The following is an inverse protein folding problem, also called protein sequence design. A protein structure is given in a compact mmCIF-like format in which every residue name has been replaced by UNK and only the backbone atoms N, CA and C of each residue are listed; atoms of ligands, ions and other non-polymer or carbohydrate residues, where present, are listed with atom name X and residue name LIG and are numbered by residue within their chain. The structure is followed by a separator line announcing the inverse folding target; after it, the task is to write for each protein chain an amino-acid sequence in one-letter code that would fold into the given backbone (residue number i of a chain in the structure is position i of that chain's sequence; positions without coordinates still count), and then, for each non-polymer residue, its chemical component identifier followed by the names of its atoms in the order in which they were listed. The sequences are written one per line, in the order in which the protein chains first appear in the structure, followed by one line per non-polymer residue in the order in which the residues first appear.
data_IF_208457999826
#
_entry.id   IF_208457999826
#
_cell.length_a   1.000
_cell.length_b   1.000
_cell.length_c   1.000
_cell.angle_alpha   90.00
_cell.angle_beta   90.00
_cell.angle_gamma   90.00
#
_symmetry.space_group_name_H-M   'P 1'
#
loop_
_entity.id
_entity.type
_entity.pdbx_description
1 polymer ?
#
# COMPACT_ATOMS: atom_id res chain seq x y z
N UNK A 1 -23.53 17.34 49.20
CA UNK A 1 -24.51 17.97 47.63
C UNK A 1 -23.91 16.22 46.63
N UNK A 2 -25.14 15.19 47.32
CA UNK A 2 -25.73 15.39 45.76
C UNK A 2 -25.01 14.32 44.52
N UNK A 3 -24.60 13.07 43.93
CA UNK A 3 -25.74 12.03 44.25
C UNK A 3 -25.45 10.67 43.29
N UNK A 4 -25.87 9.66 44.03
CA UNK A 4 -25.76 8.77 43.50
C UNK A 4 -25.31 7.87 42.15
N UNK A 5 -25.17 6.86 42.38
CA UNK A 5 -24.66 5.80 41.35
C UNK A 5 -25.82 4.67 42.29
N UNK A 6 -26.72 4.15 40.60
CA UNK A 6 -27.66 2.82 41.02
C UNK A 6 -27.07 1.80 39.77
N UNK A 7 -26.64 0.78 40.41
CA UNK A 7 -27.20 -0.29 39.86
C UNK A 7 -28.48 -1.09 40.00
N UNK A 8 -28.85 -2.05 38.74
CA UNK A 8 -29.96 -2.69 38.91
C UNK A 8 -29.51 -3.61 37.77
N UNK A 9 -29.47 -5.20 38.10
CA UNK A 9 -29.37 -6.20 37.17
C UNK A 9 -31.04 -6.66 36.37
N UNK A 10 -31.14 -7.47 35.20
CA UNK A 10 -31.77 -8.76 34.99
C UNK A 10 -33.13 -8.37 34.13
N UNK A 11 -33.05 -9.46 33.13
CA UNK A 11 -34.35 -8.74 32.42
C UNK A 11 -34.55 -10.52 31.31
N UNK A 12 -34.38 -11.54 31.32
CA UNK A 12 -34.49 -12.37 30.22
C UNK A 12 -36.02 -12.54 29.66
N UNK A 13 -35.50 -13.01 28.06
CA UNK A 13 -36.12 -13.71 27.34
C UNK A 13 -36.15 -14.07 25.90
N UNK A 14 -36.56 -15.44 25.25
CA UNK A 14 -35.33 -15.51 24.25
C UNK A 14 -37.42 -15.72 23.25
N UNK A 15 -36.96 -16.56 22.31
CA UNK A 15 -37.41 -17.25 21.05
C UNK A 15 -38.52 -15.67 20.35
N UNK A 16 -38.38 -16.14 19.06
CA UNK A 16 -39.00 -17.04 18.17
C UNK A 16 -38.93 -16.55 16.73
N UNK A 17 -38.67 -17.15 15.51
CA UNK A 17 -38.74 -17.16 13.85
C UNK A 17 -40.21 -16.57 13.51
N UNK A 18 -39.74 -16.12 11.94
CA UNK A 18 -40.96 -16.42 11.43
C UNK A 18 -40.78 -15.53 9.86
N UNK A 19 -40.77 -16.62 9.35
CA UNK A 19 -40.35 -16.48 7.54
C UNK A 19 -41.34 -15.76 6.82
N UNK A 20 -40.90 -15.19 6.10
CA UNK A 20 -41.98 -14.91 4.87
C UNK A 20 -42.18 -13.63 3.93
N UNK A 21 -42.26 -13.50 2.77
CA UNK A 21 -43.70 -12.30 1.80
C UNK A 21 -42.60 -11.73 0.81
N UNK A 22 -42.42 -11.29 -0.72
CA UNK A 22 -42.30 -10.50 -1.62
C UNK A 22 -43.03 -9.84 -1.69
N UNK A 23 -42.43 -8.98 -2.78
CA UNK A 23 -43.05 -7.94 -3.40
C UNK A 23 -43.31 -6.54 -3.06
N UNK A 24 -42.84 -5.77 -3.72
CA UNK A 24 -44.26 -4.42 -3.75
C UNK A 24 -43.16 -3.04 -4.23
N UNK A 25 -42.62 -2.43 -5.62
CA UNK A 25 -42.35 -1.22 -6.03
C UNK A 25 -43.97 -0.43 -5.66
N UNK A 26 -43.82 0.78 -5.44
CA UNK A 26 -44.91 1.91 -5.69
C UNK A 26 -44.43 3.33 -6.03
N UNK A 27 -44.43 3.51 -7.10
CA UNK A 27 -43.85 4.92 -7.65
C UNK A 27 -45.48 5.98 -7.49
N UNK A 28 -45.19 6.90 -7.19
CA UNK A 28 -45.87 8.30 -7.11
C UNK A 28 -45.62 9.11 -6.35
N UNK A 29 -45.47 10.60 -6.54
CA UNK A 29 -45.47 11.72 -7.23
C UNK A 29 -44.57 12.76 -7.27
N UNK A 30 -44.93 13.92 -8.26
CA UNK A 30 -44.59 15.18 -8.03
C UNK A 30 -43.51 15.90 -7.85
N UNK A 31 -42.63 16.69 -8.64
CA UNK A 31 -42.00 17.91 -8.42
C UNK A 31 -42.21 19.34 -7.98
N UNK A 32 -41.76 20.59 -8.32
CA UNK A 32 -40.21 20.38 -9.17
C UNK A 32 -39.21 21.82 -8.68
N UNK A 33 -37.97 21.39 -9.32
CA UNK A 33 -36.78 22.50 -8.90
C UNK A 33 -36.01 22.49 -7.93
N UNK A 34 -35.03 23.05 -7.59
CA UNK A 34 -33.40 23.21 -6.57
C UNK A 34 -32.63 22.56 -7.52
N UNK A 35 -31.60 23.26 -8.03
CA UNK A 35 -30.59 23.76 -7.10
C UNK A 35 -29.43 22.99 -5.95
N UNK A 36 -28.31 23.21 -6.72
CA UNK A 36 -27.27 22.05 -5.95
C UNK A 36 -27.04 20.88 -5.94
N UNK A 37 -26.30 20.68 -6.94
CA UNK A 37 -25.12 20.09 -7.06
C UNK A 37 -24.68 18.64 -6.54
N UNK A 38 -25.80 18.02 -6.20
CA UNK A 38 -25.17 16.46 -5.08
C UNK A 38 -26.19 15.36 -6.15
N UNK A 39 -24.85 14.56 -6.43
CA UNK A 39 -24.99 13.12 -7.07
C UNK A 39 -24.65 12.16 -5.92
N UNK A 40 -25.61 11.15 -6.11
CA UNK A 40 -26.25 10.25 -5.22
C UNK A 40 -25.66 8.88 -5.65
N UNK A 41 -24.54 8.01 -5.21
CA UNK A 41 -24.45 6.92 -5.18
C UNK A 41 -25.09 5.56 -5.83
N UNK A 42 -25.06 4.92 -6.86
CA UNK A 42 -25.86 3.64 -6.81
C UNK A 42 -24.88 2.39 -6.55
N UNK A 43 -25.89 1.88 -5.70
CA UNK A 43 -25.69 0.68 -4.97
C UNK A 43 -26.06 -0.39 -6.14
N UNK A 44 -25.01 -1.92 -5.84
CA UNK A 44 -25.40 -2.63 -6.52
C UNK A 44 -26.66 -3.52 -7.19
N UNK A 45 -27.10 -3.04 -8.81
CA UNK A 45 -28.29 -3.34 -9.31
C UNK A 45 -29.15 -1.60 -9.97
N UNK A 46 -27.89 -0.68 -9.40
CA UNK A 46 -29.07 0.62 -10.14
C UNK A 46 -27.95 1.61 -10.98
N UNK A 47 -28.71 2.47 -11.84
CA UNK A 47 -27.39 3.45 -12.88
C UNK A 47 -26.07 4.19 -12.54
N UNK A 48 -25.31 3.96 -12.47
CA UNK A 48 -24.55 5.32 -11.93
C UNK A 48 -24.25 6.83 -12.55
N UNK A 49 -23.68 7.42 -11.72
CA UNK A 49 -23.56 8.61 -11.84
C UNK A 49 -22.66 9.61 -12.42
N UNK A 50 -21.37 7.89 -13.17
CA UNK A 50 -20.27 8.81 -13.65
C UNK A 50 -19.81 7.44 -14.51
N UNK A 51 -19.36 7.91 -15.40
CA UNK A 51 -19.49 7.48 -16.79
C UNK A 51 -17.76 7.58 -16.85
N UNK A 52 -16.97 6.96 -16.60
CA UNK A 52 -15.67 6.65 -17.31
C UNK A 52 -15.48 6.31 -18.69
N UNK A 53 -14.76 7.46 -19.27
CA UNK A 53 -13.59 7.52 -20.79
C UNK A 53 -12.62 7.34 -20.78
N UNK A 54 -11.40 6.17 -20.71
CA UNK A 54 -9.87 6.23 -21.04
C UNK A 54 -10.06 5.64 -22.21
N UNK A 55 -8.84 6.02 -23.02
CA UNK A 55 -8.49 5.22 -24.16
C UNK A 55 -8.19 3.54 -23.64
N UNK A 56 -9.38 2.63 -23.99
CA UNK A 56 -8.64 1.32 -23.96
C UNK A 56 -7.94 0.42 -24.45
N UNK A 57 -7.36 1.22 -26.14
CA UNK A 57 -6.85 0.05 -26.82
C UNK A 57 -5.58 0.67 -27.69
N UNK A 58 -4.83 1.11 -26.93
CA UNK A 58 -3.11 1.54 -27.54
C UNK A 58 -2.12 1.06 -26.28
N UNK A 59 -1.65 -0.22 -27.38
CA UNK A 59 -0.44 -0.76 -27.77
C UNK A 59 0.38 -0.76 -26.37
N UNK A 60 0.43 -2.24 -25.66
CA UNK A 60 1.58 -1.93 -24.30
C UNK A 60 1.45 -1.09 -23.24
N UNK A 61 0.96 -0.16 -22.86
CA UNK A 61 1.25 0.73 -21.48
C UNK A 61 -0.07 1.42 -21.02
N UNK A 62 -1.36 1.21 -21.59
CA UNK A 62 -2.41 1.60 -21.27
C UNK A 62 -3.42 0.50 -20.36
N UNK A 63 -3.45 -0.44 -20.50
CA UNK A 63 -4.08 -1.25 -19.53
C UNK A 63 -3.74 -1.04 -18.30
N UNK A 64 -2.86 -1.26 -17.65
CA UNK A 64 -2.34 -0.74 -16.32
C UNK A 64 -3.36 0.65 -15.95
N UNK A 65 -2.80 1.65 -16.94
CA UNK A 65 -3.40 2.89 -16.94
C UNK A 65 -4.77 3.13 -16.28
N UNK A 66 -5.97 2.04 -17.39
CA UNK A 66 -6.92 2.15 -16.53
C UNK A 66 -7.22 1.31 -15.71
N UNK A 67 -6.74 -0.15 -15.16
CA UNK A 67 -6.97 -0.54 -14.27
C UNK A 67 -6.60 0.09 -13.05
N UNK A 68 -5.72 0.85 -12.96
CA UNK A 68 -5.08 1.57 -11.70
C UNK A 68 -5.97 3.33 -11.27
N UNK A 69 -6.66 3.57 -12.58
CA UNK A 69 -7.66 4.71 -12.24
C UNK A 69 -8.94 4.70 -11.78
N UNK A 70 -9.88 3.31 -12.53
CA UNK A 70 -10.78 2.51 -12.15
C UNK A 70 -10.84 2.02 -10.35
N UNK A 71 -9.40 1.43 -10.36
CA UNK A 71 -9.70 0.73 -8.81
C UNK A 71 -9.21 1.93 -7.87
N UNK A 72 -8.54 3.20 -7.79
CA UNK A 72 -8.48 4.02 -7.16
C UNK A 72 -9.90 4.80 -7.17
N UNK A 73 -10.39 5.22 -8.08
CA UNK A 73 -11.47 5.57 -8.18
C UNK A 73 -12.48 4.81 -7.64
N UNK A 74 -12.32 3.26 -7.66
CA UNK A 74 -13.40 2.98 -6.90
C UNK A 74 -13.22 2.82 -5.53
N UNK A 75 -11.99 2.64 -5.37
CA UNK A 75 -11.44 2.54 -3.95
C UNK A 75 -11.85 3.79 -2.67
N UNK A 76 -11.89 4.57 -3.88
CA UNK A 76 -12.19 6.45 -2.67
C UNK A 76 -13.46 6.58 -3.08
N UNK A 77 -14.28 6.57 -4.06
CA UNK A 77 -15.36 6.54 -4.52
C UNK A 77 -17.00 5.22 -3.69
N UNK A 78 -16.19 4.48 -3.49
CA UNK A 78 -17.39 3.35 -3.54
C UNK A 78 -18.60 2.91 -4.45
N UNK A 79 -17.81 3.51 -5.62
CA UNK A 79 -18.87 3.53 -6.30
C UNK A 79 -19.11 2.69 -7.64
N UNK A 80 -19.52 2.57 -8.22
CA UNK A 80 -19.18 1.24 -9.44
C UNK A 80 -19.20 2.16 -10.57
N UNK A 81 -18.24 2.14 -11.37
CA UNK A 81 -17.76 2.86 -12.67
C UNK A 81 -17.94 1.77 -13.75
N UNK A 82 -18.55 2.23 -14.88
CA UNK A 82 -19.16 1.54 -16.29
C UNK A 82 -18.04 2.17 -17.01
N UNK A 83 -17.30 1.33 -17.46
CA UNK A 83 -16.61 0.92 -19.17
C UNK A 83 -17.45 0.96 -19.83
N UNK A 84 -17.41 1.50 -20.99
CA UNK A 84 -18.84 1.85 -22.14
C UNK A 84 -17.96 1.56 -23.31
N UNK A 85 -17.46 1.25 -24.39
CA UNK A 85 -16.74 1.71 -26.06
C UNK A 85 -18.79 1.64 -26.59
N UNK A 86 -18.62 2.96 -26.72
CA UNK A 86 -19.50 3.04 -27.46
C UNK A 86 -20.98 3.44 -27.02
N UNK A 87 -21.13 4.73 -27.38
CA UNK A 87 -22.62 5.65 -27.88
C UNK A 87 -24.21 5.00 -26.79
N UNK A 88 -24.44 3.89 -26.07
CA UNK A 88 -25.61 4.07 -25.15
C UNK A 88 -25.62 4.59 -23.67
N UNK A 89 -25.03 6.03 -23.68
CA UNK A 89 -24.83 6.71 -22.89
C UNK A 89 -25.63 6.83 -21.44
N UNK A 90 -27.13 6.21 -21.63
CA UNK A 90 -28.02 6.38 -20.36
C UNK A 90 -28.06 8.13 -20.18
N UNK A 91 -28.67 8.04 -18.50
CA UNK A 91 -29.58 9.93 -17.77
C UNK A 91 -27.86 9.88 -17.30
N UNK A 92 -26.51 9.83 -17.42
CA UNK A 92 -25.52 9.66 -16.51
C UNK A 92 -24.63 11.39 -16.95
N UNK A 93 -24.94 11.90 -15.62
CA UNK A 93 -24.43 13.40 -15.62
C UNK A 93 -22.90 13.68 -15.45
N UNK A 94 -22.36 12.82 -15.33
CA UNK A 94 -21.02 12.93 -15.37
C UNK A 94 -19.76 12.14 -16.29
N UNK A 95 -19.06 12.63 -16.85
CA UNK A 95 -17.86 12.20 -17.69
C UNK A 95 -16.53 12.64 -17.03
N UNK A 96 -16.39 11.44 -16.63
CA UNK A 96 -14.41 11.35 -16.10
C UNK A 96 -13.85 11.22 -17.38
N UNK A 97 -13.56 12.02 -17.89
CA UNK A 97 -12.66 11.40 -18.90
C UNK A 97 -10.80 11.60 -19.23
N UNK A 98 -10.39 10.81 -18.95
CA UNK A 98 -8.73 10.57 -18.04
C UNK A 98 -7.68 9.89 -19.90
N UNK A 99 -7.30 10.81 -20.22
CA UNK A 99 -6.35 10.41 -21.27
C UNK A 99 -6.97 10.30 -22.54
N UNK A 100 -8.13 10.50 -22.40
CA UNK A 100 -9.25 10.10 -23.65
C UNK A 100 -9.53 10.66 -24.60
N UNK A 101 -8.73 10.03 -25.80
CA UNK A 101 -8.75 10.14 -27.44
C UNK A 101 -10.39 10.82 -28.07
N UNK A 102 -10.80 10.04 -27.34
CA UNK A 102 -12.27 10.79 -28.14
C UNK A 102 -13.03 11.55 -27.41
N UNK A 103 -12.35 12.20 -26.42
CA UNK A 103 -13.17 13.33 -25.78
C UNK A 103 -12.70 14.95 -25.82
N UNK A 104 -12.59 15.49 -27.58
CA UNK A 104 -11.91 16.50 -28.04
C UNK A 104 -11.25 17.54 -26.93
N UNK A 105 -11.92 17.83 -25.48
CA UNK A 105 -11.47 18.24 -24.99
C UNK A 105 -9.99 17.71 -24.08
N UNK A 106 -10.01 16.52 -23.44
CA UNK A 106 -9.06 15.77 -22.94
C UNK A 106 -7.92 15.52 -24.31
N UNK A 107 -8.22 15.48 -25.59
CA UNK A 107 -7.29 15.22 -26.13
C UNK A 107 -6.22 15.98 -26.62
N UNK A 108 -7.00 17.21 -26.82
CA UNK A 108 -6.29 18.66 -27.07
C UNK A 108 -5.33 19.23 -26.11
N UNK A 109 -5.84 18.88 -24.54
CA UNK A 109 -4.83 19.02 -23.03
C UNK A 109 -4.07 18.25 -23.05
N UNK A 110 -4.21 16.81 -23.44
CA UNK A 110 -2.66 15.79 -23.86
C UNK A 110 -1.69 16.39 -24.99
N UNK A 111 -2.15 16.38 -26.03
CA UNK A 111 -1.31 17.30 -26.89
C UNK A 111 -0.46 18.14 -26.68
N UNK A 112 -1.26 18.88 -25.58
CA UNK A 112 -0.03 20.43 -25.30
C UNK A 112 0.84 20.14 -24.42
N UNK A 113 0.54 18.81 -23.53
CA UNK A 113 1.37 18.65 -22.34
C UNK A 113 2.62 18.14 -22.97
N UNK A 114 3.47 18.54 -22.22
CA UNK A 114 5.51 17.76 -21.96
C UNK A 114 4.95 16.66 -21.22
N UNK A 115 6.08 15.85 -21.03
CA UNK A 115 6.71 14.77 -20.06
C UNK A 115 6.65 15.02 -19.20
N UNK A 116 5.31 14.35 -18.06
CA UNK A 116 5.50 14.44 -16.48
C UNK A 116 4.50 15.83 -16.52
N UNK A 117 3.93 16.26 -17.06
CA UNK A 117 2.82 17.28 -17.20
C UNK A 117 1.34 16.65 -16.86
N UNK A 118 0.64 17.11 -16.16
CA UNK A 118 -0.67 17.16 -16.32
C UNK A 118 -1.73 18.02 -16.35
N UNK A 119 -3.01 18.02 -16.61
CA UNK A 119 -3.98 18.91 -16.44
C UNK A 119 -5.58 18.41 -15.98
N UNK A 120 -6.31 19.05 -14.97
CA UNK A 120 -7.44 18.21 -14.76
C UNK A 120 -8.58 19.93 -15.06
N UNK A 121 -9.88 19.39 -15.82
CA UNK A 121 -10.21 20.88 -16.36
C UNK A 121 -11.88 20.04 -16.40
N UNK A 122 -12.68 20.76 -15.66
CA UNK A 122 -14.41 20.85 -15.86
C UNK A 122 -14.88 21.48 -16.76
N UNK A 123 -15.92 21.06 -17.83
CA UNK A 123 -16.58 21.59 -18.51
C UNK A 123 -17.86 21.45 -18.70
N UNK A 124 -18.38 21.87 -19.54
CA UNK A 124 -19.98 20.98 -20.22
C UNK A 124 -19.77 20.35 -21.22
N UNK A 125 -20.63 19.74 -21.58
CA UNK A 125 -20.99 18.81 -22.81
C UNK A 125 -21.68 19.87 -23.65
N UNK A 126 -21.90 19.98 -24.82
CA UNK A 126 -22.41 20.47 -26.12
C UNK A 126 -24.05 20.45 -25.88
N UNK A 127 -24.31 18.73 -25.70
CA UNK A 127 -25.44 18.49 -26.08
C UNK A 127 -26.20 17.84 -25.14
N UNK A 128 -25.73 17.84 -23.78
CA UNK A 128 -26.58 16.69 -23.00
C UNK A 128 -26.77 17.63 -21.39
N UNK A 129 -26.02 19.07 -21.49
CA UNK A 129 -25.70 19.68 -20.22
C UNK A 129 -25.00 18.52 -18.72
N UNK A 130 -23.99 18.07 -19.33
CA UNK A 130 -23.59 17.10 -18.60
C UNK A 130 -21.78 17.82 -18.27
N UNK A 131 -21.77 17.70 -16.82
CA UNK A 131 -20.38 17.85 -16.74
C UNK A 131 -19.39 17.15 -16.93
N UNK A 132 -17.97 17.29 -17.23
CA UNK A 132 -17.15 16.36 -18.12
C UNK A 132 -15.93 16.67 -17.03
N UNK A 133 -15.58 16.11 -16.62
CA UNK A 133 -14.00 16.18 -16.35
C UNK A 133 -12.69 15.60 -17.27
N UNK A 134 -12.27 16.60 -17.68
CA UNK A 134 -10.76 16.05 -18.44
C UNK A 134 -9.84 16.19 -17.51
N UNK A 135 -9.14 14.74 -17.40
CA UNK A 135 -7.81 14.26 -16.71
C UNK A 135 -6.64 13.77 -18.15
N UNK A 136 -5.86 15.06 -18.45
CA UNK A 136 -4.92 14.80 -19.47
C UNK A 136 -3.97 14.77 -18.40
N UNK A 137 -2.83 13.98 -18.84
CA UNK A 137 -1.68 13.53 -18.39
C UNK A 137 -0.38 13.14 -19.51
N UNK A 138 0.72 13.23 -19.13
CA UNK A 138 2.16 12.84 -20.17
C UNK A 138 2.74 11.90 -19.77
N UNK A 139 2.69 10.47 -18.83
CA UNK A 139 3.52 9.79 -18.36
C UNK A 139 3.01 8.85 -17.23
N UNK A 140 3.54 8.01 -16.20
CA UNK A 140 2.96 7.18 -15.27
C UNK A 140 2.93 8.08 -14.31
N UNK A 141 3.69 8.68 -13.37
CA UNK A 141 4.16 9.87 -12.83
C UNK A 141 2.87 11.01 -12.70
N UNK A 142 2.98 11.86 -14.14
CA UNK A 142 1.93 12.26 -14.20
C UNK A 142 0.28 12.27 -13.97
N UNK A 143 0.13 10.76 -14.59
CA UNK A 143 -1.10 10.13 -14.44
C UNK A 143 -1.55 9.70 -12.97
N UNK A 144 -0.49 9.23 -11.91
CA UNK A 144 -0.58 9.28 -10.14
C UNK A 144 -0.76 10.42 -10.31
N UNK A 145 0.06 11.41 -9.90
CA UNK A 145 -0.66 12.45 -9.74
C UNK A 145 -1.52 13.44 -9.64
N UNK A 146 -2.11 12.86 -11.16
CA UNK A 146 -3.65 13.25 -11.56
C UNK A 146 -4.88 13.05 -10.66
N UNK A 147 -4.08 11.87 -10.67
CA UNK A 147 -5.63 11.19 -10.03
C UNK A 147 -5.50 11.01 -8.56
N UNK A 148 -4.14 11.18 -7.62
CA UNK A 148 -3.78 11.52 -6.13
C UNK A 148 -4.68 12.82 -6.09
N UNK A 149 -4.64 14.04 -6.77
CA UNK A 149 -5.03 15.33 -6.57
C UNK A 149 -6.70 15.39 -6.26
N UNK A 150 -7.01 14.14 -7.82
CA UNK A 150 -8.30 14.18 -8.19
C UNK A 150 -8.54 13.77 -6.60
N UNK A 151 -8.38 12.79 -5.86
CA UNK A 151 -8.70 12.44 -4.65
C UNK A 151 -8.53 12.92 -3.04
N UNK A 152 -7.52 14.29 -3.25
CA UNK A 152 -7.22 14.29 -2.08
C UNK A 152 -7.47 16.14 -1.89
N UNK A 153 -7.85 16.83 -3.15
CA UNK A 153 -8.45 17.88 -3.11
C UNK A 153 -9.74 18.01 -3.33
N UNK A 154 -10.45 17.10 -4.05
CA UNK A 154 -11.88 17.22 -4.73
C UNK A 154 -12.42 16.34 -4.34
N UNK A 155 -12.08 14.77 -3.44
CA UNK A 155 -12.99 14.05 -3.08
C UNK A 155 -13.28 14.57 -1.74
N UNK A 156 -15.04 14.91 -2.05
CA UNK A 156 -15.94 14.75 -0.96
C UNK A 156 -16.43 13.74 -0.02
N UNK A 157 -15.82 13.56 1.01
CA UNK A 157 -16.05 11.91 1.59
C UNK A 157 -17.35 12.03 2.34
N UNK A 158 -18.00 13.11 2.89
CA UNK A 158 -19.17 13.48 3.70
C UNK A 158 -19.90 12.89 2.53
N UNK A 159 -19.97 13.17 1.43
CA UNK A 159 -21.05 13.13 0.22
C UNK A 159 -20.70 11.59 -0.75
N UNK A 160 -19.50 11.46 -0.71
CA UNK A 160 -18.80 10.22 -1.33
C UNK A 160 -18.99 10.78 -2.90
N UNK A 161 -17.86 12.01 -3.49
CA UNK A 161 -18.31 12.50 -4.74
C UNK A 161 -17.22 13.29 -4.86
N UNK A 162 -16.76 13.53 -6.06
CA UNK A 162 -15.99 14.42 -6.88
C UNK A 162 -17.05 16.21 -7.16
N UNK A 163 -16.48 16.90 -5.75
CA UNK A 163 -16.93 18.06 -5.92
C UNK A 163 -15.89 18.90 -6.32
N UNK A 164 -15.75 19.28 -8.16
CA UNK A 164 -14.62 20.68 -7.97
C UNK A 164 -15.76 21.30 -8.96
N UNK A 165 -15.33 22.52 -9.22
CA UNK A 165 -15.74 23.96 -9.33
C UNK A 165 -15.77 23.81 -10.89
N UNK A 166 -17.15 24.50 -11.30
CA UNK A 166 -17.29 24.07 -13.01
C UNK A 166 -16.19 24.74 -13.94
N UNK A 167 -15.56 25.90 -13.16
CA UNK A 167 -14.46 26.77 -13.78
C UNK A 167 -12.99 26.04 -12.79
N UNK A 168 -12.67 24.60 -13.11
CA UNK A 168 -11.76 24.34 -12.83
C UNK A 168 -10.77 24.04 -14.30
N UNK A 169 -9.63 24.50 -14.02
CA UNK A 169 -8.43 24.43 -14.72
C UNK A 169 -7.24 24.73 -14.58
N UNK A 170 -6.38 23.01 -14.22
CA UNK A 170 -5.78 22.91 -13.51
C UNK A 170 -4.45 22.23 -14.71
N UNK A 171 -3.03 22.98 -14.72
CA UNK A 171 -2.27 22.85 -15.27
C UNK A 171 -1.23 22.55 -13.86
N UNK A 172 -0.71 21.51 -13.98
CA UNK A 172 1.10 20.84 -12.95
C UNK A 172 2.07 20.01 -13.58
N UNK A 173 3.06 19.88 -13.00
CA UNK A 173 4.13 19.27 -13.41
C UNK A 173 4.60 18.52 -12.30
N UNK A 174 5.31 17.57 -12.53
CA UNK A 174 5.88 16.15 -11.27
C UNK A 174 6.90 16.17 -11.05
N UNK A 175 7.32 16.24 -10.24
CA UNK A 175 9.05 16.31 -9.41
C UNK A 175 9.18 15.51 -9.17
N UNK A 176 9.08 14.10 -8.69
CA UNK A 176 8.92 12.79 -7.68
C UNK A 176 10.54 13.04 -6.79
N UNK A 177 11.89 13.91 -7.08
CA UNK A 177 12.68 13.99 -6.35
C UNK A 177 12.51 14.39 -5.23
N UNK A 178 11.77 15.77 -5.62
CA UNK A 178 11.89 16.65 -4.70
C UNK A 178 10.77 16.19 -3.11
N UNK A 179 10.21 14.90 -3.54
CA UNK A 179 9.16 14.79 -2.36
C UNK A 179 9.86 13.98 -1.37
N UNK A 180 10.95 13.06 -2.29
CA UNK A 180 11.79 11.36 -1.74
C UNK A 180 13.33 12.17 -0.26
N UNK A 181 12.98 11.65 1.11
CA UNK A 181 14.48 12.03 1.45
C UNK A 181 15.50 10.90 1.49
N UNK A 182 16.37 11.45 0.52
CA UNK A 182 17.59 10.65 0.54
C UNK A 182 18.17 10.78 1.63
N UNK A 183 18.66 9.81 3.00
CA UNK A 183 19.84 9.73 3.78
C UNK A 183 21.16 9.97 3.20
N UNK A 184 22.04 9.80 4.31
CA UNK A 184 23.60 9.64 3.84
C UNK A 184 23.88 7.66 4.00
N UNK A 185 22.82 6.79 4.55
CA UNK A 185 23.25 5.86 5.30
C UNK A 185 23.24 4.86 4.25
N UNK A 186 24.19 4.18 3.83
CA UNK A 186 24.67 2.64 3.29
C UNK A 186 23.85 1.79 4.22
N UNK A 187 22.40 1.54 3.76
CA UNK A 187 21.59 0.51 4.25
C UNK A 187 20.86 -0.42 2.90
N UNK A 188 20.96 -1.65 3.30
CA UNK A 188 19.53 -2.34 2.58
C UNK A 188 18.80 -2.78 3.79
N UNK A 189 17.19 -2.95 3.34
CA UNK A 189 16.18 -3.29 3.88
C UNK A 189 15.96 -2.32 5.49
N UNK A 190 15.61 -1.08 5.15
CA UNK A 190 15.84 -0.10 6.23
C UNK A 190 14.83 -0.06 6.97
N UNK A 191 14.97 -1.25 8.22
CA UNK A 191 13.79 -0.89 8.84
C UNK A 191 13.58 0.67 9.63
N UNK A 192 12.32 0.84 10.31
CA UNK A 192 12.39 2.22 11.12
C UNK A 192 11.51 2.36 12.24
N UNK A 193 11.98 2.36 13.41
CA UNK A 193 11.44 1.89 14.88
C UNK A 193 11.25 3.77 15.20
N UNK A 194 10.32 4.47 16.17
CA UNK A 194 10.76 5.49 16.26
C UNK A 194 10.29 5.24 18.18
N UNK A 195 11.45 5.73 18.91
CA UNK A 195 10.81 5.59 20.39
C UNK A 195 11.41 7.04 21.23
N UNK A 196 10.74 8.03 21.73
CA UNK A 196 10.96 8.88 22.58
C UNK A 196 11.45 9.73 21.91
N UNK A 197 10.62 10.02 20.45
CA UNK A 197 11.70 11.09 19.90
C UNK A 197 12.65 10.95 18.64
N UNK A 198 13.56 9.75 19.07
CA UNK A 198 14.84 8.92 18.46
C UNK A 198 14.45 8.00 17.36
N UNK A 199 15.06 8.11 15.93
CA UNK A 199 14.53 7.53 14.83
C UNK A 199 15.71 6.25 15.12
N UNK A 200 15.24 5.31 15.02
CA UNK A 200 16.32 4.11 15.06
C UNK A 200 15.71 3.64 13.65
N UNK A 201 17.34 2.92 12.80
CA UNK A 201 17.18 2.47 11.39
C UNK A 201 17.93 1.28 11.27
N UNK A 202 17.35 -0.22 11.27
CA UNK A 202 17.43 -1.30 11.15
C UNK A 202 18.18 -1.77 10.04
N UNK A 203 18.93 -2.61 9.65
CA UNK A 203 19.07 -3.44 8.38
C UNK A 203 20.00 -4.29 7.95
N UNK A 204 19.87 -4.79 6.75
CA UNK A 204 21.13 -5.85 6.50
C UNK A 204 22.31 -6.04 6.87
N UNK A 205 23.29 -7.04 7.57
CA UNK A 205 24.17 -7.23 8.38
C UNK A 205 23.69 -6.97 9.86
N UNK A 206 22.37 -6.57 10.26
CA UNK A 206 21.86 -7.00 11.54
C UNK A 206 22.79 -5.75 12.16
N UNK A 207 22.35 -4.44 11.39
CA UNK A 207 23.20 -3.21 12.10
C UNK A 207 22.05 -2.54 12.08
N UNK A 208 22.58 -1.40 12.98
CA UNK A 208 21.58 -0.31 13.13
C UNK A 208 22.24 1.37 13.09
N UNK A 209 21.35 2.30 13.15
CA UNK A 209 21.79 3.90 13.30
C UNK A 209 20.20 4.11 13.73
N UNK A 210 20.67 5.34 14.62
CA UNK A 210 20.35 6.19 15.36
C UNK A 210 20.21 7.85 15.02
N UNK A 211 18.78 8.33 14.94
CA UNK A 211 19.07 9.81 14.35
C UNK A 211 17.80 10.35 16.02
N UNK A 212 18.69 11.54 16.46
CA UNK A 212 18.42 12.02 17.48
C UNK A 212 17.94 13.68 17.27
N UNK A 213 18.60 13.90 16.43
CA UNK A 213 18.08 15.14 15.54
C UNK A 213 16.66 15.83 15.19
N UNK A 214 15.62 14.67 14.91
CA UNK A 214 14.27 14.84 14.94
C UNK A 214 13.84 15.13 13.44
N UNK A 215 14.71 14.99 12.58
CA UNK A 215 14.81 15.31 11.24
C UNK A 215 15.57 14.29 10.07
N UNK A 216 14.61 13.28 9.53
CA UNK A 216 14.96 12.66 8.50
C UNK A 216 15.79 12.13 7.63
N UNK A 217 16.13 13.80 7.36
CA UNK A 217 17.45 13.77 6.50
C UNK A 217 18.74 14.74 6.95
N UNK A 218 18.65 14.61 8.59
CA UNK A 218 19.72 14.64 9.57
C UNK A 218 20.42 13.78 9.93
N UNK A 219 21.53 13.99 11.15
CA UNK A 219 22.81 13.39 11.27
C UNK A 219 22.23 12.03 11.67
N UNK A 220 22.64 10.99 11.01
CA UNK A 220 22.69 9.37 11.45
C UNK A 220 23.78 8.95 12.25
N UNK A 221 23.83 8.41 13.24
CA UNK A 221 25.18 8.12 14.13
C UNK A 221 25.01 6.53 13.81
N UNK A 222 26.24 5.47 13.80
CA UNK A 222 26.33 4.35 13.41
C UNK A 222 27.20 3.90 12.53
N UNK A 223 27.26 2.68 12.22
CA UNK A 223 26.27 1.48 12.27
C UNK A 223 26.41 0.90 13.51
N UNK A 224 25.60 0.56 14.39
CA UNK A 224 26.16 -0.11 15.53
C UNK A 224 25.39 -1.45 14.92
N UNK A 225 26.12 -2.59 15.67
CA UNK A 225 25.61 -4.16 15.73
C UNK A 225 24.01 -4.11 17.10
N UNK A 226 23.27 -4.55 16.31
CA UNK A 226 21.85 -5.03 17.03
C UNK A 226 21.99 -6.26 18.03
N UNK A 227 23.35 -7.09 17.79
CA UNK A 227 23.09 -8.47 18.60
C UNK A 227 24.81 -8.59 19.25
N UNK A 228 24.76 -8.71 20.61
CA UNK A 228 26.14 -8.91 21.14
C UNK A 228 27.02 -9.98 20.14
N UNK A 229 26.32 -11.19 19.90
CA UNK A 229 26.63 -12.51 19.09
C UNK A 229 26.01 -12.73 18.15
N UNK A 230 26.14 -13.42 17.45
CA UNK A 230 25.03 -13.97 15.81
C UNK A 230 25.05 -15.36 16.73
N UNK A 231 24.17 -16.07 15.78
CA UNK A 231 23.78 -17.54 16.35
C UNK A 231 24.72 -18.65 15.85
N UNK A 232 25.45 -19.47 16.95
CA UNK A 232 26.37 -20.13 16.85
C UNK A 232 26.34 -21.14 15.71
N UNK A 233 25.66 -21.94 15.21
CA UNK A 233 25.31 -22.62 13.90
C UNK A 233 24.64 -21.53 12.45
N UNK A 234 25.92 -20.60 12.51
CA UNK A 234 25.60 -19.15 11.57
C UNK A 234 26.65 -18.49 11.14
N UNK A 235 26.67 -18.71 9.75
CA UNK A 235 27.95 -18.14 8.87
C UNK A 235 27.82 -17.33 7.95
N UNK A 236 26.54 -16.79 7.13
CA UNK A 236 26.47 -15.76 6.18
C UNK A 236 24.71 -15.13 6.60
N UNK A 237 24.65 -14.43 5.51
CA UNK A 237 23.04 -14.06 4.68
C UNK A 237 22.30 -13.62 6.33
N UNK A 238 22.95 -12.66 6.81
CA UNK A 238 22.74 -11.75 7.67
C UNK A 238 21.84 -10.58 7.73
N UNK A 239 20.76 -10.86 6.75
CA UNK A 239 19.48 -10.02 6.10
C UNK A 239 18.29 -9.43 6.83
N UNK A 240 17.42 -8.36 6.32
CA UNK A 240 16.67 -7.72 6.86
C UNK A 240 15.55 -7.94 7.86
N UNK A 241 16.56 -7.31 8.87
CA UNK A 241 15.70 -7.29 10.24
C UNK A 241 14.88 -6.48 10.53
N UNK A 242 13.57 -6.75 10.71
CA UNK A 242 12.62 -5.93 10.76
C UNK A 242 12.25 -5.69 12.61
N UNK A 243 12.23 -4.66 12.64
CA UNK A 243 11.82 -4.49 14.01
C UNK A 243 10.66 -4.55 14.64
N UNK A 244 9.76 -4.83 15.69
CA UNK A 244 8.32 -4.19 16.24
C UNK A 244 8.19 -4.31 17.63
N UNK A 245 7.81 -3.15 17.80
CA UNK A 245 7.17 -2.77 19.20
C UNK A 245 6.39 -3.57 19.86
N UNK A 246 6.00 -4.82 20.98
CA UNK A 246 4.82 -5.65 21.08
C UNK A 246 5.28 -6.16 22.71
N UNK A 247 3.83 -5.74 23.56
CA UNK A 247 3.80 -5.83 24.86
C UNK A 247 5.37 -5.30 25.67
N UNK A 248 5.61 -4.16 25.03
CA UNK A 248 6.36 -3.18 25.85
C UNK A 248 8.01 -3.69 25.85
N UNK A 249 8.68 -4.66 24.92
CA UNK A 249 9.37 -5.12 24.57
C UNK A 249 9.46 -4.63 22.55
N UNK A 250 11.02 -4.82 22.38
CA UNK A 250 11.35 -4.42 20.90
C UNK A 250 11.42 -6.76 20.48
N UNK A 251 11.08 -6.31 19.48
CA UNK A 251 11.24 -7.77 18.86
C UNK A 251 11.92 -7.92 17.35
N UNK A 252 13.33 -8.76 17.32
CA UNK A 252 14.25 -8.43 15.72
C UNK A 252 13.27 -9.76 14.83
N UNK A 253 12.63 -9.73 13.70
CA UNK A 253 12.88 -10.99 13.03
C UNK A 253 13.87 -10.60 12.15
N UNK A 254 14.10 -11.49 11.92
CA UNK A 254 15.87 -11.94 10.85
C UNK A 254 15.87 -12.48 10.24
N UNK A 255 16.66 -12.22 9.15
CA UNK A 255 17.17 -14.25 8.16
C UNK A 255 18.51 -14.42 8.45
N UNK A 256 19.25 -15.49 8.70
CA UNK A 256 20.32 -15.87 8.23
C UNK A 256 20.62 -17.23 8.07
N UNK A 257 22.02 -17.43 7.53
CA UNK A 257 22.08 -19.08 6.91
C UNK A 257 22.46 -20.03 7.57
N UNK A 258 21.92 -21.40 8.18
CA UNK A 258 22.46 -22.65 8.67
C UNK A 258 23.35 -23.18 8.58
N UNK A 259 24.21 -23.44 9.01
CA UNK A 259 25.56 -24.08 8.53
C UNK A 259 25.12 -25.16 8.79
N UNK A 260 24.32 -26.19 9.46
CA UNK A 260 23.84 -27.86 9.89
C UNK A 260 22.59 -28.23 8.36
N UNK A 261 21.97 -27.29 8.11
CA UNK A 261 21.10 -27.74 7.56
C UNK A 261 21.20 -27.18 6.06
N UNK A 262 21.95 -26.16 5.76
CA UNK A 262 22.09 -25.68 4.32
C UNK A 262 21.03 -24.87 3.64
N UNK A 263 20.08 -24.18 4.45
CA UNK A 263 18.68 -23.60 4.61
C UNK A 263 19.05 -22.16 4.96
N UNK A 264 18.53 -21.17 4.62
CA UNK A 264 18.11 -20.13 4.98
C UNK A 264 16.93 -19.95 5.67
N UNK A 265 16.60 -19.24 7.16
CA UNK A 265 15.41 -19.29 7.56
C UNK A 265 15.29 -17.74 8.57
N UNK A 266 14.63 -17.58 9.13
CA UNK A 266 14.09 -16.28 9.94
C UNK A 266 14.32 -17.03 11.56
N UNK A 267 14.67 -15.99 12.32
CA UNK A 267 14.85 -16.04 13.92
C UNK A 267 13.52 -14.93 14.56
N UNK A 268 13.82 -15.16 15.36
CA UNK A 268 13.18 -13.77 16.49
C UNK A 268 14.31 -13.97 17.49
N UNK A 269 14.35 -12.12 17.91
CA UNK A 269 14.89 -11.79 18.70
C UNK A 269 14.15 -11.11 19.81
N UNK A 270 14.75 -10.38 21.13
CA UNK A 270 13.75 -9.77 21.76
C UNK A 270 15.20 -8.71 22.14
N UNK A 271 14.82 -7.62 22.80
CA UNK A 271 15.58 -6.74 23.37
C UNK A 271 14.08 -5.91 24.34
N UNK A 272 14.80 -5.09 25.16
CA UNK A 272 14.19 -4.50 26.15
C UNK A 272 14.41 -2.69 25.90
N UNK A 273 15.31 -2.11 24.92
CA UNK A 273 15.19 -0.92 24.39
C UNK A 273 15.50 -1.25 22.86
N UNK A 274 15.31 -0.52 22.37
CA UNK A 274 15.39 -0.14 20.22
C UNK A 274 16.99 -0.35 20.02
N UNK A 275 17.83 -0.07 21.13
CA UNK A 275 19.30 -0.68 20.73
C UNK A 275 20.04 -1.60 21.06
N UNK A 276 18.75 -2.65 21.55
CA UNK A 276 19.59 -3.77 21.89
C UNK A 276 20.34 -3.70 23.38
N UNK A 277 20.80 -4.91 23.07
CA UNK A 277 21.69 -6.10 22.18
C UNK A 277 20.35 -6.60 22.38
N UNK A 278 19.96 -7.24 21.27
CA UNK A 278 18.47 -8.29 20.97
C UNK A 278 19.30 -9.68 20.57
N UNK A 279 18.62 -10.75 21.96
CA UNK A 279 19.09 -11.97 22.41
C UNK A 279 18.17 -12.65 21.60
N UNK A 280 18.22 -14.15 20.75
CA UNK A 280 17.56 -15.04 20.17
C UNK A 280 16.87 -15.41 21.50
N UNK A 281 14.88 -15.35 20.86
CA UNK A 281 14.42 -16.20 22.15
C UNK A 281 13.57 -16.93 21.09
N UNK A 282 13.92 -17.17 19.87
CA UNK A 282 13.40 -18.45 19.08
C UNK A 282 14.65 -19.92 19.50
N UNK A 283 14.09 -20.99 18.93
CA UNK A 283 15.27 -22.10 19.00
C UNK A 283 15.84 -22.36 17.67
N UNK A 284 16.95 -21.26 17.21
CA UNK A 284 17.18 -21.20 15.73
C UNK A 284 16.24 -20.55 14.63
N UNK A 285 16.20 -20.65 13.65
CA UNK A 285 15.02 -20.99 12.78
C UNK A 285 13.65 -21.16 13.49
N UNK A 286 12.57 -20.14 13.22
CA UNK A 286 10.86 -20.34 13.66
C UNK A 286 10.74 -20.81 12.24
N UNK A 287 11.15 -20.44 10.96
CA UNK A 287 10.17 -21.21 9.89
C UNK A 287 10.54 -22.66 9.72
N UNK A 288 9.97 -23.12 8.81
CA UNK A 288 10.37 -24.97 8.08
C UNK A 288 11.51 -24.83 8.30
N UNK A 289 12.60 -26.16 8.96
CA UNK A 289 13.92 -26.13 8.79
C UNK A 289 14.76 -26.82 6.97
N UNK A 290 13.10 -27.11 6.34
CA UNK A 290 13.73 -27.93 5.43
C UNK A 290 13.37 -26.51 3.59
N UNK A 291 12.68 -25.46 4.39
CA UNK A 291 12.61 -24.58 2.85
C UNK A 291 13.55 -23.54 3.29
N UNK A 292 13.71 -22.60 2.24
CA UNK A 292 14.09 -21.50 2.51
C UNK A 292 13.25 -20.66 2.45
N UNK A 293 13.82 -20.05 3.38
CA UNK A 293 13.02 -18.98 4.32
C UNK A 293 13.97 -17.19 4.36
N UNK A 294 13.22 -16.22 3.89
CA UNK A 294 13.47 -15.23 4.29
C UNK A 294 12.63 -13.80 4.58
N UNK A 295 12.46 -12.97 5.20
CA UNK A 295 12.09 -11.52 5.35
C UNK A 295 10.67 -12.09 6.35
N UNK A 296 11.09 -12.03 7.56
CA UNK A 296 9.93 -12.89 8.39
C UNK A 296 9.63 -10.95 8.85
N UNK A 297 8.39 -10.99 9.08
CA UNK A 297 7.56 -10.27 10.19
C UNK A 297 6.81 -10.11 11.11
N UNK A 298 6.20 -9.25 11.76
CA UNK A 298 5.33 -9.76 12.69
C UNK A 298 3.87 -8.89 11.96
N UNK A 299 2.69 -9.48 12.20
CA UNK A 299 1.28 -9.09 12.20
C UNK A 299 0.62 -9.56 13.41
N UNK A 300 0.43 -8.74 14.29
CA UNK A 300 -1.01 -9.13 15.47
C UNK A 300 -2.08 -9.06 14.86
N UNK A 301 -2.88 -9.76 14.70
CA UNK A 301 -4.40 -9.47 14.18
C UNK A 301 -5.86 -8.99 15.21
N UNK A 302 -6.38 -8.44 14.45
CA UNK A 302 -7.83 -7.34 15.53
C UNK A 302 -8.07 -8.61 16.68
N UNK A 303 -7.85 -9.63 16.75
CA UNK A 303 -8.57 -10.28 18.21
C UNK A 303 -6.86 -10.80 18.84
N UNK A 304 -5.75 -9.90 18.63
CA UNK A 304 -4.45 -10.28 19.35
C UNK A 304 -3.75 -11.27 19.25
N UNK A 305 -3.93 -12.23 18.41
CA UNK A 305 -3.18 -13.46 17.86
C UNK A 305 -2.35 -12.91 17.10
N UNK A 306 -0.67 -13.38 17.54
CA UNK A 306 0.36 -13.04 16.62
C UNK A 306 0.58 -13.87 15.57
N UNK A 307 1.14 -13.12 14.22
CA UNK A 307 1.37 -14.11 13.06
C UNK A 307 3.21 -13.74 12.87
N UNK A 308 3.34 -14.56 12.15
CA UNK A 308 4.42 -14.44 11.48
C UNK A 308 3.83 -14.33 10.06
N UNK A 309 4.35 -13.55 8.79
CA UNK A 309 4.70 -13.27 7.58
C UNK A 309 6.06 -13.54 7.53
N UNK A 310 6.58 -14.23 5.97
CA UNK A 310 7.30 -14.31 5.31
C UNK A 310 7.59 -14.93 4.02
N UNK A 311 8.72 -14.76 3.31
CA UNK A 311 8.93 -15.73 2.32
C UNK A 311 9.47 -16.66 1.98
N UNK A 312 8.97 -17.79 1.30
CA UNK A 312 9.18 -18.88 1.26
C UNK A 312 10.07 -18.35 -0.08
N UNK A 313 11.50 -18.73 0.06
CA UNK A 313 12.27 -18.22 -1.18
C UNK A 313 11.89 -18.79 -2.50
N UNK A 314 12.05 -18.60 -3.71
CA UNK A 314 12.02 -18.90 -5.45
C UNK A 314 13.08 -20.05 -5.86
N UNK A 315 14.32 -19.97 -5.04
CA UNK A 315 15.08 -20.81 -4.91
C UNK A 315 14.89 -22.17 -3.79
N UNK A 316 14.06 -22.54 -3.65
CA UNK A 316 13.42 -23.59 -2.72
C UNK A 316 12.85 -24.16 -3.02
N UNK A 317 11.34 -23.26 -4.13
CA UNK A 317 10.89 -24.10 -4.63
C UNK A 317 11.24 -24.55 -6.27
N UNK A 318 10.50 -25.54 -6.33
CA UNK A 318 10.59 -26.76 -7.20
C UNK A 318 10.23 -26.43 -9.00
N UNK A 319 9.17 -25.35 -8.75
CA UNK A 319 9.02 -24.00 -9.81
C UNK A 319 9.62 -23.11 -9.74
N UNK A 320 10.54 -22.63 -9.09
CA UNK A 320 11.03 -21.51 -9.24
C UNK A 320 10.77 -20.16 -9.21
N UNK A 321 9.45 -20.13 -8.57
CA UNK A 321 8.91 -19.01 -7.79
C UNK A 321 8.75 -18.89 -6.49
N UNK A 322 8.63 -17.77 -5.73
CA UNK A 322 8.65 -17.63 -4.53
C UNK A 322 7.42 -17.03 -4.21
N UNK A 323 7.11 -17.63 -2.36
CA UNK A 323 5.54 -17.99 -1.95
C UNK A 323 5.40 -16.45 -0.66
N UNK A 324 4.59 -15.70 -0.67
CA UNK A 324 4.35 -15.05 0.55
C UNK A 324 3.59 -16.21 1.18
N UNK A 325 3.85 -16.34 2.33
CA UNK A 325 3.50 -17.42 3.45
C UNK A 325 3.10 -16.63 4.71
N UNK A 326 2.23 -17.27 5.73
CA UNK A 326 2.05 -17.12 6.98
C UNK A 326 1.53 -18.21 8.31
N UNK A 327 2.20 -17.41 8.94
CA UNK A 327 2.21 -18.74 10.40
C UNK A 327 1.69 -18.19 11.29
N UNK A 328 0.97 -18.90 12.32
CA UNK A 328 0.14 -18.50 13.51
C UNK A 328 1.57 -18.65 14.79
N UNK A 329 2.02 -17.40 15.36
CA UNK A 329 3.01 -17.40 16.56
C UNK A 329 2.29 -17.22 17.72
N UNK A 330 3.05 -18.23 18.52
CA UNK A 330 2.72 -18.06 20.19
C UNK A 330 2.90 -16.74 20.78
N UNK A 331 2.20 -16.44 21.61
CA UNK A 331 1.54 -15.42 22.26
C UNK A 331 3.33 -14.58 22.66
N UNK A 332 4.24 -15.15 23.20
CA UNK A 332 5.68 -15.14 23.57
C UNK A 332 6.71 -15.24 22.47
N UNK A 333 5.80 -15.13 21.13
CA UNK A 333 6.84 -15.14 19.79
C UNK A 333 7.94 -16.06 19.39
N UNK A 334 7.87 -16.99 20.20
CA UNK A 334 9.00 -17.71 20.40
C UNK A 334 9.17 -19.22 19.12
N UNK A 335 7.80 -19.57 19.07
CA UNK A 335 7.57 -20.60 17.85
C UNK A 335 6.60 -20.39 17.14
N UNK A 336 6.38 -21.25 15.45
CA UNK A 336 5.29 -21.09 15.37
C UNK A 336 4.17 -22.10 15.87
N UNK A 337 3.07 -22.03 15.83
CA UNK A 337 1.46 -23.01 16.71
C UNK A 337 0.62 -23.12 15.82
N UNK A 338 1.30 -23.24 14.06
CA UNK A 338 0.03 -23.51 13.18
C UNK A 338 0.96 -23.94 11.74
N UNK A 339 0.48 -24.91 11.31
CA UNK A 339 1.64 -24.99 9.90
C UNK A 339 1.47 -24.15 8.83
N UNK A 340 2.60 -23.22 8.21
CA UNK A 340 2.75 -21.83 7.60
C UNK A 340 1.66 -22.45 6.38
N UNK A 341 0.76 -21.59 5.38
CA UNK A 341 0.38 -21.34 4.62
C UNK A 341 0.80 -20.36 3.10
N UNK A 342 1.04 -21.18 2.21
CA UNK A 342 1.13 -20.02 1.14
C UNK A 342 -0.34 -19.27 1.24
N UNK A 343 0.16 -17.35 0.88
CA UNK A 343 -0.88 -16.67 0.72
C UNK A 343 -1.10 -16.62 -0.95
N UNK A 344 -0.01 -16.07 -1.60
CA UNK A 344 -0.13 -16.09 -2.68
C UNK A 344 1.57 -15.94 -3.41
N UNK A 345 1.97 -16.22 -4.72
CA UNK A 345 2.70 -16.56 -5.65
C UNK A 345 3.08 -15.39 -5.98
N UNK A 346 4.74 -14.99 -6.29
CA UNK A 346 5.30 -13.60 -6.80
C UNK A 346 4.68 -13.38 -8.21
N UNK A 347 4.34 -14.33 -8.97
CA UNK A 347 3.36 -14.25 -10.43
C UNK A 347 2.39 -13.62 -9.97
N UNK A 348 1.39 -13.75 -9.29
CA UNK A 348 -0.05 -13.64 -8.56
C UNK A 348 0.09 -12.04 -9.61
N UNK A 349 0.94 -10.76 -9.23
CA UNK A 349 0.50 -9.40 -9.54
C UNK A 349 1.05 -9.60 -11.26
N UNK A 350 -0.33 -8.61 -11.72
CA UNK A 350 -0.18 -8.52 -13.07
C UNK A 350 0.99 -7.48 -13.38
N UNK A 351 1.31 -6.83 -12.97
CA UNK A 351 2.85 -6.06 -12.66
C UNK A 351 4.17 -6.46 -12.50
N UNK A 352 4.09 -7.62 -11.81
CA UNK A 352 4.99 -8.28 -11.49
C UNK A 352 6.26 -9.38 -12.75
N UNK A 353 7.53 -9.49 -12.89
CA UNK A 353 7.80 -9.59 -14.27
C UNK A 353 9.15 -10.61 -13.81
N UNK A 354 9.28 -10.14 -12.47
CA UNK A 354 10.07 -11.57 -11.64
C UNK A 354 9.75 -12.55 -10.75
N UNK A 355 10.19 -13.46 -10.71
CA UNK A 355 9.62 -14.94 -9.78
C UNK A 355 10.05 -14.82 -8.15
N UNK A 356 10.29 -13.66 -7.48
CA UNK A 356 10.70 -13.76 -6.18
C UNK A 356 9.56 -13.05 -5.58
N UNK A 357 9.55 -12.86 -4.11
CA UNK A 357 8.41 -12.47 -3.08
C UNK A 357 9.54 -11.76 -2.11
N UNK A 358 9.46 -10.76 -1.69
CA UNK A 358 10.46 -9.85 -0.94
C UNK A 358 9.85 -8.94 -0.30
N UNK A 359 10.11 -8.80 1.17
CA UNK A 359 9.82 -7.59 1.66
C UNK A 359 8.63 -7.24 2.50
N UNK A 360 7.75 -8.27 3.31
CA UNK A 360 6.12 -8.79 3.46
C UNK A 360 6.13 -7.30 4.95
N UNK A 361 5.32 -6.21 4.61
CA UNK A 361 5.11 -5.16 5.64
C UNK A 361 3.68 -4.79 5.79
N UNK A 362 2.86 -5.30 6.80
CA UNK A 362 1.29 -5.26 6.52
C UNK A 362 0.88 -3.87 7.29
N UNK A 363 -0.07 -3.50 6.47
CA UNK A 363 -1.00 -2.21 7.04
C UNK A 363 -2.39 -2.55 6.90
N UNK A 364 -2.49 -2.52 8.17
CA UNK A 364 -4.06 -1.84 8.56
C UNK A 364 -4.84 -0.54 7.95
N UNK A 365 -5.48 -1.16 6.79
CA UNK A 365 -6.14 -0.01 6.66
C UNK A 365 -7.04 0.96 7.68
N UNK A 366 -7.75 1.75 6.97
CA UNK A 366 -8.73 2.63 7.89
C UNK A 366 -10.13 2.26 7.66
N UNK A 367 -10.54 1.80 6.77
CA UNK A 367 -11.57 1.10 6.66
C UNK A 367 -11.48 -0.28 7.18
N UNK A 368 -10.88 -1.09 7.65
CA UNK A 368 -10.68 -2.25 8.31
C UNK A 368 -10.28 -3.34 7.30
N UNK A 369 -9.49 -3.02 6.09
CA UNK A 369 -9.07 -3.96 4.80
C UNK A 369 -7.47 -4.06 6.10
N UNK A 370 -7.21 -4.88 5.26
CA UNK A 370 -5.55 -5.33 5.06
C UNK A 370 -4.77 -5.25 4.14
N UNK A 371 -3.83 -4.78 4.44
CA UNK A 371 -2.73 -4.32 3.06
C UNK A 371 -2.16 -4.81 3.43
N UNK A 372 -0.77 -5.70 2.46
CA UNK A 372 0.29 -5.82 2.63
C UNK A 372 1.17 -5.23 1.57
N UNK A 373 2.25 -4.95 1.83
CA UNK A 373 3.58 -4.43 0.62
C UNK A 373 4.87 -5.16 0.41
N UNK A 374 4.81 -5.82 -0.86
CA UNK A 374 5.66 -6.62 -0.73
C UNK A 374 6.50 -5.93 -2.08
N UNK A 375 7.78 -6.75 -1.96
CA UNK A 375 8.24 -6.35 -3.40
C UNK A 375 8.96 -7.75 -4.42
N UNK A 376 8.58 -7.16 -5.93
CA UNK A 376 9.28 -7.95 -6.80
C UNK A 376 10.29 -7.19 -7.79
N UNK A 377 10.35 -7.43 -9.01
CA UNK A 377 10.78 -6.39 -10.20
C UNK A 377 9.69 -6.38 -11.15
N UNK A 378 9.61 -5.30 -11.39
CA UNK A 378 8.66 -4.94 -12.50
C UNK A 378 9.56 -4.61 -14.03
N UNK A 379 8.71 -3.86 -14.55
CA UNK A 379 9.54 -3.97 -16.22
C UNK A 379 11.07 -2.82 -16.24
N UNK A 380 10.82 -1.79 -15.06
CA UNK A 380 11.77 -0.92 -14.80
C UNK A 380 12.59 -1.74 -13.79
N UNK A 381 12.25 -2.17 -13.01
CA UNK A 381 13.64 -2.88 -11.96
C UNK A 381 12.64 -3.17 -10.84
N UNK A 382 13.51 -2.82 -9.54
CA UNK A 382 12.82 -3.71 -8.32
C UNK A 382 12.06 -2.74 -7.51
N UNK A 383 10.86 -2.94 -7.13
CA UNK A 383 9.50 -2.25 -7.13
C UNK A 383 8.75 -2.74 -5.78
N UNK A 384 7.70 -1.90 -5.16
CA UNK A 384 7.16 -2.22 -4.04
C UNK A 384 5.83 -2.24 -4.97
N UNK A 385 5.32 -3.32 -4.88
CA UNK A 385 3.55 -3.46 -4.59
C UNK A 385 2.91 -3.63 -3.53
N UNK A 386 1.48 -4.19 -3.85
CA UNK A 386 0.16 -4.21 -2.85
C UNK A 386 -0.67 -4.73 -2.81
N UNK A 387 -0.65 -6.09 -2.36
CA UNK A 387 -1.23 -6.61 -1.93
C UNK A 387 -2.95 -6.27 -0.80
N UNK A 388 -4.13 -6.62 -1.45
CA UNK A 388 -5.73 -6.39 -0.28
C UNK A 388 -6.11 -7.75 0.29
N UNK A 389 -6.18 -8.13 1.53
CA UNK A 389 -6.81 -9.17 1.93
C UNK A 389 -7.88 -8.54 1.64
N UNK A 390 -9.20 -9.04 0.76
CA UNK A 390 -10.73 -8.74 0.60
C UNK A 390 -11.29 -9.25 2.34
N UNK A 391 -11.04 -9.62 2.99
CA UNK A 391 -11.94 -10.09 4.14
C UNK A 391 -11.16 -9.30 5.75
N UNK A 392 -9.89 -8.53 5.25
CA UNK A 392 -9.69 -7.76 6.36
C UNK A 392 -8.53 -8.93 7.42
N UNK A 393 -8.09 -10.02 6.65
CA UNK A 393 -7.55 -10.87 7.79
C UNK A 393 -6.35 -11.86 7.20
N UNK A 394 -5.21 -12.17 7.91
CA UNK A 394 -4.28 -12.68 7.10
C UNK A 394 -4.22 -13.46 6.42
N UNK A 395 -5.34 -14.64 6.44
CA UNK A 395 -5.73 -15.86 5.97
C UNK A 395 -6.41 -15.34 4.33
N UNK A 396 -6.79 -14.05 4.14
CA UNK A 396 -7.33 -13.62 2.55
C UNK A 396 -8.15 -13.61 2.67
N UNK A 397 -9.03 -14.26 1.20
CA UNK A 397 -8.23 -13.87 -0.17
C UNK A 397 -7.48 -12.57 0.20
N UNK A 398 -6.54 -12.88 -1.12
CA UNK A 398 -5.42 -11.44 -1.17
C UNK A 398 -5.61 -11.40 -3.22
N UNK A 399 -5.96 -10.32 -2.66
CA UNK A 399 -5.99 -9.57 -4.14
C UNK A 399 -5.13 -8.72 -4.30
N UNK A 400 -3.99 -9.11 -5.60
CA UNK A 400 -2.91 -8.23 -6.14
C UNK A 400 -3.45 -6.64 -6.26
N UNK A 401 -2.95 -5.80 -6.47
CA UNK A 401 -3.48 -4.04 -6.74
C UNK A 401 -2.53 -4.24 -7.66
N UNK A 402 -3.36 -3.49 -9.23
CA UNK A 402 -2.63 -4.22 -10.15
C UNK A 402 -1.47 -3.30 -10.94
N UNK A 403 -0.97 -2.60 -9.70
CA UNK A 403 0.12 -1.35 -9.71
C UNK A 403 0.98 -1.60 -8.36
N UNK A 404 2.38 -0.67 -8.79
CA UNK A 404 3.15 -0.51 -7.89
C UNK A 404 2.43 0.41 -6.94
N UNK A 405 2.91 0.98 -5.71
CA UNK A 405 2.99 1.77 -4.97
C UNK A 405 4.38 2.77 -5.04
N UNK A 406 5.45 2.34 -5.22
CA UNK A 406 6.98 2.50 -5.91
C UNK A 406 7.65 1.83 -7.02
N UNK A 407 8.11 2.31 -7.72
CA UNK A 407 9.01 2.20 -8.92
C UNK A 407 9.68 3.08 -9.93
N UNK A 408 10.89 2.66 -10.40
CA UNK A 408 11.74 3.37 -11.16
C UNK A 408 11.30 4.21 -12.46
N UNK A 409 9.80 3.56 -13.07
CA UNK A 409 8.99 3.74 -13.99
C UNK A 409 7.73 5.01 -13.26
N UNK A 410 7.79 5.23 -12.11
CA UNK A 410 7.17 6.13 -11.31
C UNK A 410 8.19 7.49 -11.53
N UNK A 411 9.06 7.30 -10.68
CA UNK A 411 10.47 8.16 -9.67
C UNK A 411 11.39 8.80 -11.27
N UNK A 412 11.02 8.16 -12.38
CA UNK A 412 12.29 7.52 -13.35
C UNK A 412 13.74 7.93 -13.03
N UNK A 413 14.11 8.35 -11.61
CA UNK A 413 15.33 8.27 -10.90
C UNK A 413 16.17 7.20 -9.28
N UNK A 414 15.16 6.59 -9.45
CA UNK A 414 14.89 6.18 -7.95
C UNK A 414 14.33 4.27 -8.57
N UNK A 415 15.32 3.37 -8.03
CA UNK A 415 15.07 1.73 -8.41
C UNK A 415 15.01 1.21 -6.80
N UNK A 416 14.04 0.75 -6.46
CA UNK A 416 14.54 -0.21 -5.25
C UNK A 416 12.83 -1.00 -4.66
N UNK A 417 13.55 -1.21 -3.27
CA UNK A 417 12.32 -1.59 -2.82
C UNK A 417 12.53 -2.07 -0.84
N UNK A 418 12.18 -3.77 -1.29
CA UNK A 418 11.62 -3.91 0.60
C UNK A 418 11.57 -2.94 1.74
N UNK A 419 9.95 -2.35 1.51
CA UNK A 419 8.96 -1.16 1.79
C UNK A 419 8.49 -1.61 2.79
N UNK A 420 9.18 -0.83 4.52
CA UNK A 420 8.49 -0.67 5.34
C UNK A 420 7.98 0.79 5.60
N UNK A 421 6.86 0.76 6.26
CA UNK A 421 5.77 1.65 6.53
C UNK A 421 6.42 2.42 7.70
N UNK A 422 6.07 3.71 8.36
CA UNK A 422 6.57 4.22 9.68
C UNK A 422 5.90 5.69 9.45
N UNK A 423 5.05 5.78 10.74
CA UNK A 423 5.02 7.63 10.60
C UNK A 423 5.76 8.34 11.26
N UNK A 424 6.06 9.63 11.12
CA UNK A 424 7.24 10.23 11.93
C UNK A 424 6.62 10.84 12.98
N UNK A 425 7.61 11.87 14.00
CA UNK A 425 6.61 13.05 15.18
C UNK A 425 5.91 13.52 14.84
N UNK A 426 5.64 13.94 13.08
CA UNK A 426 4.32 14.90 12.90
C UNK A 426 3.12 13.90 12.36
N UNK A 427 3.23 12.95 12.43
CA UNK A 427 2.30 11.99 11.85
C UNK A 427 2.29 11.77 10.46
N UNK A 428 3.25 12.02 9.36
CA UNK A 428 3.13 11.96 8.23
C UNK A 428 3.83 10.38 7.64
N UNK A 429 3.04 9.96 6.92
CA UNK A 429 3.27 8.38 6.74
C UNK A 429 4.53 8.24 6.19
N UNK A 430 5.48 7.79 6.08
CA UNK A 430 7.00 7.16 5.07
C UNK A 430 6.72 5.78 4.80
N UNK A 431 7.28 5.62 3.61
CA UNK A 431 7.79 4.48 2.94
C UNK A 431 9.02 4.40 2.98
N UNK A 432 9.76 3.72 3.80
CA UNK A 432 11.40 3.14 3.73
C UNK A 432 11.13 1.99 2.66
N UNK A 433 12.90 2.42 1.93
CA UNK A 433 13.10 1.47 1.25
C UNK A 433 14.94 1.77 1.22
N UNK A 434 15.37 0.90 0.35
CA UNK A 434 16.74 0.79 -0.26
C UNK A 434 16.89 1.28 -1.90
N UNK A 435 17.36 2.51 -2.07
CA UNK A 435 17.78 2.61 -3.22
C UNK A 435 19.30 3.20 -3.78
N UNK A 436 20.18 2.18 -4.96
CA UNK A 436 19.24 1.87 -6.05
C UNK A 436 18.87 0.33 -5.52
N UNK A 437 18.53 -0.89 -6.11
CA UNK A 437 18.43 -2.26 -5.68
C UNK A 437 19.83 -2.64 -5.78
N UNK A 438 20.50 -2.63 -6.93
CA UNK A 438 22.25 -2.73 -6.40
C UNK A 438 22.91 -1.83 -6.91
N UNK A 439 24.60 -1.72 -6.39
CA UNK A 439 25.65 -0.59 -6.54
C UNK A 439 25.38 -0.44 -7.82
N UNK A 440 25.13 0.84 -8.61
CA UNK A 440 24.90 1.41 -9.75
C UNK A 440 26.11 2.32 -10.24
N UNK A 441 27.25 2.33 -11.04
CA UNK A 441 28.12 2.78 -11.38
C UNK A 441 29.08 3.65 -10.14
N UNK A 442 28.52 4.58 -9.52
CA UNK A 442 29.36 5.69 -7.79
C UNK A 442 28.32 5.19 -7.05
N UNK A 443 26.92 4.86 -7.64
CA UNK A 443 25.76 5.14 -7.09
C UNK A 443 25.92 3.79 -5.65
N UNK A 444 26.11 4.75 -4.41
CA UNK A 444 26.14 3.35 -3.26
C UNK A 444 24.28 3.25 -3.15
N UNK A 445 24.01 1.64 -2.57
CA UNK A 445 22.52 1.67 -1.79
C UNK A 445 22.66 2.24 -0.98
N UNK A 446 21.64 3.66 -0.49
CA UNK A 446 21.37 4.40 0.37
C UNK A 446 19.67 4.00 1.10
N UNK A 447 19.05 4.30 2.28
CA UNK A 447 18.28 4.73 2.89
C UNK A 447 17.38 5.77 1.89
N UNK A 448 16.02 5.71 1.62
CA UNK A 448 15.57 6.92 1.28
C UNK A 448 13.76 6.86 1.76
N UNK A 449 13.47 7.73 2.42
CA UNK A 449 11.98 7.58 2.91
C UNK A 449 10.85 8.36 1.63
N UNK A 450 10.21 7.99 1.10
CA UNK A 450 9.32 8.00 0.52
C UNK A 450 7.74 8.62 1.19
N UNK A 451 7.25 9.63 0.93
CA UNK A 451 6.37 10.27 1.49
C UNK A 451 4.95 9.55 1.14
N UNK A 452 4.05 8.90 1.94
CA UNK A 452 2.66 8.33 1.19
C UNK A 452 1.79 8.86 2.38
N UNK A 453 0.85 8.58 1.47
CA UNK A 453 -0.47 8.95 2.61
C UNK A 453 -1.78 7.70 1.74
N UNK A 454 -2.79 7.32 3.03
CA UNK A 454 -3.70 6.97 2.58
C UNK A 454 -4.75 7.00 2.21
N UNK A 455 -5.90 6.75 0.97
CA UNK A 455 -6.79 7.05 0.13
C UNK A 455 -7.62 6.19 -0.22
N UNK A 456 -9.03 6.27 0.67
CA UNK A 456 -9.81 5.22 0.27
C UNK A 456 -9.60 3.52 0.21
N UNK A 457 -9.02 3.32 1.43
CA UNK A 457 -7.72 1.72 1.22
C UNK A 457 -7.08 1.34 0.84
N UNK A 458 -6.17 2.66 -0.14
CA UNK A 458 -4.81 2.24 -1.03
C UNK A 458 -3.98 3.25 -0.82
N UNK A 459 -2.98 2.90 -0.66
CA UNK A 459 -1.76 3.63 -0.42
C UNK A 459 -1.23 4.28 -1.43
N UNK A 460 -0.56 5.97 -1.46
CA UNK A 460 -0.39 6.35 -3.15
C UNK A 460 0.96 7.24 -2.22
N UNK A 461 1.63 7.27 -3.04
CA UNK A 461 2.80 8.32 -2.97
C UNK A 461 2.56 9.77 -3.08
N UNK A 462 2.90 10.03 -2.14
CA UNK A 462 2.58 11.54 -2.24
C UNK A 462 3.65 12.61 -3.29
N UNK A 463 3.45 13.28 -4.39
CA UNK A 463 3.91 14.00 -4.88
C UNK A 463 3.95 15.87 -4.82
N UNK A 464 4.87 16.49 -4.91
CA UNK A 464 4.89 17.16 -4.73
C UNK A 464 4.27 18.29 -6.14
N UNK A 465 3.34 18.52 -6.31
CA UNK A 465 2.92 18.98 -7.51
C UNK A 465 3.65 20.60 -7.53
N UNK A 466 3.69 21.46 -8.40
CA UNK A 466 4.11 22.88 -8.37
C UNK A 466 2.93 22.88 -9.50
#
# INVERSE_FOLDING_TARGET
MKRKMVLMLTGITALALGMSGAAGCKQQKTGPAFEDGKAVIAAAGCKSAYKLVTDEYAETDTLDAAAFIVDALRSALNARISQESGQDIGDTKYILAFGASEVPECFELTQALKKDEYAIKVSKSTDADRIVISVAFRGDLARTCAVDRLLTEFYDAENGRLALPENTDIKGSVTPEESVITTPVSLRDPCIVIENGVYYMYGTGWKYFKNTSGSLAGAWEGPFQMTEQKPEDSDTQYWAPEVHKYNGAFYMFATYHKVSSDHRGCAIFRADTPEGPFEMISDGHVTPAEWDCIDGTLYVDNAGQPWMVFVHEWTGNADGIGRMSAAKLSPDLTKLISEPKDIFMGTDAPWATGNITDGPWLYPASDGSLLMLWSNFDEAGYAVGMARSESGKITGPWKQLPYELYSQRLSASYDGGHGMLFRDTDGQLYLSIHSPNSKTGNRETLAIFVPVHEIGNTLWWEFTAK
#
